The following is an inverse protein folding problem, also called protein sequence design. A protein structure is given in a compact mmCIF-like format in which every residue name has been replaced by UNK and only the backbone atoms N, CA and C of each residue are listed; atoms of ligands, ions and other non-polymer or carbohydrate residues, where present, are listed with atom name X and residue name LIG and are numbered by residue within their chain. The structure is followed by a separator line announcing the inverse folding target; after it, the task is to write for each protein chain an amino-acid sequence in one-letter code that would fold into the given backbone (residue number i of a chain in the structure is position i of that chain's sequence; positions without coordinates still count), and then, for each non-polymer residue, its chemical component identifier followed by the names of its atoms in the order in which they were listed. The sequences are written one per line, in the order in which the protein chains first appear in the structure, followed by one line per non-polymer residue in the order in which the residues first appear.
data_IF_620159458517
#
_entry.id   IF_620159458517
#
_cell.length_a   1.000
_cell.length_b   1.000
_cell.length_c   1.000
_cell.angle_alpha   90.00
_cell.angle_beta   90.00
_cell.angle_gamma   90.00
#
_symmetry.space_group_name_H-M   'P 1'
#
loop_
_entity.id
_entity.type
_entity.pdbx_description
1 polymer ?
#
# COMPACT_ATOMS: atom_id res chain seq x y z
N UNK A 1 38.42 18.23 49.11
CA UNK A 1 38.15 18.70 47.62
C UNK A 1 37.18 17.17 46.98
N UNK A 2 35.79 17.63 46.85
CA UNK A 2 35.22 16.61 46.37
C UNK A 2 34.68 16.76 45.27
N UNK A 3 34.91 16.20 44.35
CA UNK A 3 34.42 16.18 42.62
C UNK A 3 33.04 15.80 42.43
N UNK A 4 31.98 16.51 42.46
CA UNK A 4 30.15 16.19 42.10
C UNK A 4 30.32 16.00 40.55
N UNK A 5 30.43 14.43 40.27
CA UNK A 5 30.03 13.76 39.13
C UNK A 5 28.35 14.17 38.68
N UNK A 6 27.97 15.53 37.83
CA UNK A 6 26.91 16.13 37.06
C UNK A 6 26.47 14.71 36.18
N UNK A 7 25.55 14.07 36.41
CA UNK A 7 24.86 12.78 35.14
C UNK A 7 24.33 13.83 34.16
N UNK A 8 24.80 13.45 33.06
CA UNK A 8 24.05 14.23 31.91
C UNK A 8 22.94 13.21 31.32
N UNK A 9 21.59 13.67 31.65
CA UNK A 9 20.39 13.09 31.31
C UNK A 9 20.30 13.24 29.63
N UNK A 10 20.81 12.38 28.87
CA UNK A 10 20.15 12.49 27.46
C UNK A 10 18.91 12.28 27.03
N UNK A 11 18.49 13.36 27.02
CA UNK A 11 16.77 13.48 27.19
C UNK A 11 16.07 12.48 25.04
N UNK A 12 16.42 11.54 25.09
CA UNK A 12 16.01 10.69 23.63
C UNK A 12 14.75 11.39 23.26
N UNK A 13 14.42 12.56 22.27
CA UNK A 13 13.71 13.14 21.81
C UNK A 13 13.10 11.67 20.93
N UNK A 14 12.20 10.89 20.91
CA UNK A 14 11.37 10.05 20.14
C UNK A 14 11.12 10.72 19.22
N UNK A 15 11.28 10.77 17.26
CA UNK A 15 10.84 11.13 16.86
C UNK A 15 9.24 11.05 16.58
N UNK A 16 8.49 11.58 17.09
CA UNK A 16 7.26 11.59 16.77
C UNK A 16 7.12 11.12 15.51
N UNK A 17 6.77 10.04 14.89
CA UNK A 17 6.06 8.74 14.06
C UNK A 17 4.87 9.72 13.69
N UNK A 18 5.30 10.58 12.38
CA UNK A 18 4.07 11.00 11.43
C UNK A 18 3.10 10.24 11.69
N UNK A 19 1.86 11.05 12.44
CA UNK A 19 0.54 10.52 12.05
C UNK A 19 0.15 10.27 10.64
N UNK A 20 -0.36 9.62 10.17
CA UNK A 20 -0.70 9.10 9.26
C UNK A 20 -1.28 10.22 8.50
N UNK A 21 -0.83 10.62 7.52
CA UNK A 21 -1.16 11.70 6.55
C UNK A 21 -2.37 11.58 6.09
N UNK A 22 -3.54 11.97 6.88
CA UNK A 22 -4.67 10.90 6.49
C UNK A 22 -5.53 11.02 4.81
N UNK A 23 -4.43 12.36 4.09
CA UNK A 23 -4.43 12.58 3.03
C UNK A 23 -2.86 13.05 2.51
N UNK A 24 -2.44 12.28 2.06
CA UNK A 24 -0.49 12.16 1.83
C UNK A 24 -0.97 12.83 0.56
N UNK A 25 -2.20 12.26 -0.62
CA UNK A 25 -2.22 13.31 -1.80
C UNK A 25 -3.11 14.20 -2.05
N UNK A 26 -3.61 14.90 -1.05
CA UNK A 26 -3.66 16.33 -0.94
C UNK A 26 -2.40 17.20 -0.81
N UNK A 27 -1.51 16.80 -0.27
CA UNK A 27 -0.31 17.85 -0.11
C UNK A 27 0.37 17.85 -1.56
N UNK A 28 0.30 16.99 -2.64
CA UNK A 28 0.52 17.06 -3.68
C UNK A 28 -0.04 17.79 -4.81
N UNK A 29 0.63 18.37 -5.76
CA UNK A 29 0.32 18.81 -7.15
C UNK A 29 0.17 18.35 -7.78
N UNK A 30 -1.40 17.60 -8.36
CA UNK A 30 -1.20 17.39 -9.71
C UNK A 30 -0.27 17.54 -10.77
N UNK A 31 0.42 16.44 -11.52
CA UNK A 31 1.18 17.00 -12.85
C UNK A 31 2.39 17.13 -13.03
N UNK A 32 2.90 17.34 -10.93
CA UNK A 32 4.57 17.57 -10.80
C UNK A 32 5.07 16.35 -10.32
N UNK A 33 6.35 16.87 -10.67
CA UNK A 33 7.61 15.95 -10.74
C UNK A 33 8.06 16.09 -9.16
N UNK A 34 8.26 15.13 -8.20
CA UNK A 34 8.95 15.09 -7.22
C UNK A 34 10.02 13.83 -6.93
N UNK A 35 10.89 14.00 -5.90
CA UNK A 35 11.93 13.18 -5.37
C UNK A 35 11.58 11.98 -4.82
N UNK A 36 11.93 10.77 -5.22
CA UNK A 36 11.55 9.44 -5.18
C UNK A 36 12.40 8.37 -5.69
N UNK A 37 12.10 7.30 -5.59
CA UNK A 37 13.29 6.06 -6.47
C UNK A 37 12.35 5.49 -6.72
N UNK A 38 13.00 4.71 -7.80
CA UNK A 38 12.46 3.13 -8.36
C UNK A 38 12.84 2.32 -7.91
N UNK A 39 12.81 0.47 -7.91
CA UNK A 39 13.65 -0.50 -7.71
C UNK A 39 13.45 -1.32 -8.28
N UNK A 40 14.31 -1.49 -8.75
CA UNK A 40 14.33 -2.12 -10.74
C UNK A 40 13.78 -3.28 -10.12
N UNK A 41 13.55 -4.72 -11.47
CA UNK A 41 13.46 -6.01 -11.14
C UNK A 41 14.44 -6.72 -10.75
N UNK A 42 15.88 -5.88 -10.80
CA UNK A 42 16.82 -7.00 -9.67
C UNK A 42 17.00 -6.12 -8.76
N UNK A 43 16.45 -5.63 -8.19
CA UNK A 43 16.34 -4.59 -6.93
C UNK A 43 17.50 -3.88 -6.77
N UNK A 44 18.03 -2.95 -7.68
CA UNK A 44 18.55 -1.77 -7.52
C UNK A 44 17.73 -0.93 -7.32
N UNK A 45 18.11 0.20 -6.09
CA UNK A 45 17.51 1.54 -6.16
C UNK A 45 17.93 2.78 -7.11
N UNK A 46 17.58 3.21 -7.85
CA UNK A 46 17.16 4.41 -8.95
C UNK A 46 16.56 5.55 -8.58
N UNK A 47 17.81 6.92 -7.80
CA UNK A 47 16.96 8.18 -7.66
C UNK A 47 16.60 8.50 -9.02
N UNK A 48 15.46 9.28 -8.65
CA UNK A 48 15.30 10.53 -9.63
C UNK A 48 13.90 11.32 -9.12
N UNK A 49 13.05 11.21 -9.96
CA UNK A 49 11.64 11.91 -9.64
C UNK A 49 10.53 11.25 -10.65
N UNK A 50 9.74 11.48 -9.82
CA UNK A 50 8.24 10.52 -9.80
C UNK A 50 6.90 11.89 -10.24
N UNK A 51 6.40 11.52 -11.84
CA UNK A 51 5.25 11.96 -12.11
C UNK A 51 3.96 11.94 -10.66
N UNK A 52 3.93 13.14 -9.83
CA UNK A 52 2.30 12.69 -8.91
C UNK A 52 1.38 12.96 -10.17
N UNK A 53 0.78 11.36 -10.07
CA UNK A 53 -0.45 11.26 -10.76
C UNK A 53 -1.79 10.63 -9.64
N UNK A 54 -3.00 10.86 -10.34
CA UNK A 54 -4.43 9.90 -9.46
C UNK A 54 -4.05 8.77 -8.63
N UNK A 55 -3.76 8.57 -7.46
CA UNK A 55 -3.23 7.26 -6.72
C UNK A 55 -4.18 5.82 -7.99
N UNK A 56 -4.86 5.77 -8.36
CA UNK A 56 -5.49 4.64 -9.27
C UNK A 56 -4.75 4.67 -10.31
N UNK A 57 -4.05 5.57 -11.01
CA UNK A 57 -3.08 5.55 -11.76
C UNK A 57 -2.09 5.30 -11.45
N UNK A 58 -1.48 5.99 -10.49
CA UNK A 58 -0.05 5.65 -9.88
C UNK A 58 -0.30 3.81 -9.43
N UNK A 59 -1.23 3.41 -8.78
CA UNK A 59 -1.18 1.88 -8.43
C UNK A 59 -0.78 0.92 -9.86
N UNK A 60 -0.76 1.69 -11.08
CA UNK A 60 -0.96 0.88 -12.49
C UNK A 60 0.51 0.85 -12.67
N UNK A 61 0.74 2.24 -13.08
CA UNK A 61 2.21 2.53 -13.94
C UNK A 61 2.55 4.18 -13.20
N UNK A 62 3.66 4.37 -13.27
CA UNK A 62 4.08 5.83 -13.00
C UNK A 62 5.05 6.11 -14.07
N UNK A 63 5.26 7.59 -13.70
CA UNK A 63 5.82 8.16 -14.74
C UNK A 63 7.60 8.52 -13.97
N UNK A 64 8.94 8.50 -14.27
CA UNK A 64 9.64 8.67 -13.27
C UNK A 64 11.07 8.91 -14.58
N UNK A 65 11.33 10.18 -13.79
CA UNK A 65 12.45 10.80 -14.46
C UNK A 65 13.98 10.52 -13.85
N UNK A 66 14.89 9.29 -14.01
CA UNK A 66 15.95 9.01 -13.31
C UNK A 66 16.99 10.17 -13.39
N UNK A 67 17.40 10.68 -12.37
CA UNK A 67 18.82 11.68 -11.91
C UNK A 67 19.97 11.92 -12.97
N UNK A 68 19.83 13.18 -13.43
CA UNK A 68 20.67 13.32 -14.44
C UNK A 68 20.18 13.27 -15.86
N UNK A 69 19.04 12.66 -15.79
CA UNK A 69 17.94 12.74 -17.43
C UNK A 69 17.62 13.58 -17.33
N UNK A 70 16.72 14.49 -18.25
CA UNK A 70 15.09 15.32 -18.66
C UNK A 70 14.45 14.40 -19.26
N UNK A 71 14.58 13.42 -19.82
CA UNK A 71 13.22 12.42 -20.25
C UNK A 71 12.46 11.60 -19.49
N UNK A 72 11.19 11.87 -19.51
CA UNK A 72 10.66 10.63 -18.71
C UNK A 72 10.36 9.19 -19.04
N UNK A 73 10.73 8.34 -18.32
CA UNK A 73 10.26 7.04 -18.86
C UNK A 73 8.74 6.49 -17.92
N UNK A 74 7.91 5.65 -18.54
CA UNK A 74 7.02 5.40 -18.28
C UNK A 74 7.15 3.74 -17.73
N UNK A 75 7.05 3.05 -16.08
CA UNK A 75 7.02 2.02 -15.56
C UNK A 75 5.88 0.96 -15.10
N UNK A 76 5.41 0.29 -15.47
CA UNK A 76 4.43 -0.62 -15.20
C UNK A 76 4.96 -1.90 -13.74
N UNK A 77 4.00 -2.26 -12.98
CA UNK A 77 3.80 -2.82 -11.81
C UNK A 77 5.13 -4.25 -12.49
N UNK A 78 4.85 -5.03 -13.54
CA UNK A 78 5.58 -6.13 -14.04
C UNK A 78 7.74 -5.56 -13.97
N UNK A 79 7.69 -4.14 -14.27
CA UNK A 79 8.59 -3.45 -14.65
C UNK A 79 9.88 -3.63 -13.22
N UNK A 80 9.19 -2.85 -12.18
CA UNK A 80 10.16 -2.96 -11.06
C UNK A 80 9.28 -3.90 -10.27
N UNK A 81 10.34 -3.81 -8.61
CA UNK A 81 9.93 -4.17 -7.94
C UNK A 81 8.84 -3.42 -6.34
N UNK A 82 8.70 -1.90 -7.09
CA UNK A 82 8.24 -1.11 -6.40
C UNK A 82 8.70 0.75 -6.72
N UNK A 83 8.39 1.10 -5.84
CA UNK A 83 8.83 2.78 -5.82
C UNK A 83 8.49 3.71 -4.63
N UNK A 84 8.92 4.56 -4.05
CA UNK A 84 9.57 5.07 -3.28
C UNK A 84 8.49 6.64 -3.42
N UNK A 85 7.54 7.32 -3.17
CA UNK A 85 6.75 8.65 -3.60
C UNK A 85 6.46 9.20 -2.07
N UNK A 86 6.73 10.63 -1.90
CA UNK A 86 5.90 11.52 -1.29
C UNK A 86 6.03 10.88 0.41
N UNK A 87 6.79 10.09 1.16
CA UNK A 87 7.29 9.15 2.15
C UNK A 87 6.90 7.95 2.22
N UNK A 88 6.17 7.51 0.98
CA UNK A 88 5.63 6.30 0.88
C UNK A 88 6.13 5.20 0.05
N UNK A 89 6.16 4.34 0.72
CA UNK A 89 6.94 3.15 -0.27
C UNK A 89 5.82 2.02 -1.07
N UNK A 90 5.36 1.65 -2.66
CA UNK A 90 4.70 0.80 -3.20
C UNK A 90 5.26 -0.20 -3.44
N UNK A 91 4.64 -1.93 -3.23
CA UNK A 91 4.98 -3.03 -3.96
C UNK A 91 4.60 -2.81 -4.87
N UNK A 92 5.23 -3.72 -6.03
CA UNK A 92 4.50 -4.37 -6.89
C UNK A 92 4.49 -5.79 -6.94
N UNK A 93 2.86 -6.09 -7.19
CA UNK A 93 2.77 -7.56 -6.77
C UNK A 93 1.79 -7.88 -7.82
N UNK A 94 2.03 -9.21 -8.39
CA UNK A 94 1.27 -10.24 -8.87
C UNK A 94 -0.14 -10.05 -8.46
N UNK A 95 -1.45 -9.76 -9.16
CA UNK A 95 -2.74 -9.12 -8.42
C UNK A 95 -3.53 -10.17 -9.46
N UNK A 96 -4.99 -10.59 -8.78
CA UNK A 96 -5.77 -11.15 -9.62
C UNK A 96 -7.24 -9.69 -9.21
N UNK A 97 -7.33 -8.71 -9.99
CA UNK A 97 -8.42 -8.16 -10.11
C UNK A 97 -9.84 -8.61 -10.46
N UNK A 98 -10.40 -9.10 -9.58
CA UNK A 98 -11.30 -9.76 -9.65
C UNK A 98 -12.47 -8.99 -10.79
N UNK A 99 -12.53 -7.99 -10.91
CA UNK A 99 -13.40 -6.97 -12.00
C UNK A 99 -13.77 -7.38 -13.38
N UNK A 100 -12.42 -8.45 -14.06
CA UNK A 100 -12.81 -9.02 -15.50
C UNK A 100 -14.05 -9.94 -15.45
N UNK A 101 -15.09 -9.34 -15.61
CA UNK A 101 -16.55 -9.68 -15.92
C UNK A 101 -16.41 -10.65 -16.70
N UNK A 102 -15.55 -11.32 -17.49
CA UNK A 102 -15.50 -12.06 -18.86
C UNK A 102 -14.43 -13.25 -18.53
N UNK A 103 -14.66 -14.42 -18.14
CA UNK A 103 -13.90 -15.82 -18.01
C UNK A 103 -12.47 -15.72 -17.91
N UNK A 104 -11.65 -14.47 -18.25
CA UNK A 104 -10.00 -14.70 -18.03
C UNK A 104 -9.59 -13.90 -16.67
N UNK A 105 -9.80 -14.80 -15.87
CA UNK A 105 -8.23 -14.36 -14.81
C UNK A 105 -6.68 -13.87 -15.01
N UNK A 106 -7.07 -12.50 -15.93
CA UNK A 106 -5.57 -12.04 -16.29
C UNK A 106 -5.17 -11.62 -14.94
N UNK A 107 -3.90 -11.95 -14.22
CA UNK A 107 -3.07 -11.70 -13.35
C UNK A 107 -2.53 -10.56 -14.06
N UNK A 108 -2.22 -8.88 -13.47
CA UNK A 108 -1.81 -8.20 -13.66
C UNK A 108 -0.81 -7.86 -12.87
N UNK A 109 0.29 -7.26 -13.02
CA UNK A 109 1.04 -6.36 -11.79
C UNK A 109 0.72 -5.23 -11.58
N UNK A 110 0.16 -5.09 -10.52
CA UNK A 110 0.19 -3.74 -9.79
C UNK A 110 0.95 -3.14 -8.64
N UNK A 111 0.72 -2.09 -8.33
CA UNK A 111 1.64 -1.45 -7.28
C UNK A 111 0.70 -1.26 -6.13
N UNK A 112 0.99 -2.25 -4.76
CA UNK A 112 -0.06 -1.77 -3.78
C UNK A 112 1.08 -0.84 -3.21
N UNK A 113 0.10 -0.55 -1.60
CA UNK A 113 0.68 0.26 -0.72
C UNK A 113 0.68 -1.08 0.63
N UNK A 114 2.00 -0.82 0.86
CA UNK A 114 1.99 -2.08 2.19
C UNK A 114 1.38 -0.92 4.00
N UNK A 115 0.76 -1.30 4.25
CA UNK A 115 -0.08 -1.10 5.69
C UNK A 115 0.38 -2.34 6.95
N UNK A 116 1.04 -3.21 6.52
CA UNK A 116 1.95 -4.40 7.30
C UNK A 116 2.15 -5.62 6.72
N UNK A 117 3.71 -5.79 7.47
CA UNK A 117 4.43 -6.59 6.03
C UNK A 117 4.87 -8.03 7.23
N UNK A 118 5.17 -8.89 6.87
CA UNK A 118 5.48 -10.42 7.23
C UNK A 118 4.35 -11.61 7.15
N UNK A 119 4.56 -12.39 7.97
CA UNK A 119 3.97 -13.77 7.94
C UNK A 119 1.79 -13.35 7.76
N UNK A 120 2.35 -12.58 7.76
CA UNK A 120 0.70 -11.57 7.43
C UNK A 120 1.04 -10.58 7.11
N UNK A 121 0.68 -10.30 5.72
CA UNK A 121 0.94 -8.71 5.53
C UNK A 121 -0.49 -8.41 4.69
N UNK A 122 -0.82 -6.72 4.84
CA UNK A 122 -1.96 -6.29 5.09
C UNK A 122 -1.54 -5.13 3.74
N UNK A 123 -2.40 -4.76 2.58
CA UNK A 123 -1.95 -3.86 1.69
C UNK A 123 -3.37 -3.41 1.38
N UNK A 124 -3.46 -1.83 0.47
CA UNK A 124 -4.24 -1.05 0.21
C UNK A 124 -3.86 -1.00 -1.25
N UNK A 125 -4.76 -1.55 -2.07
CA UNK A 125 -4.75 -1.06 -3.56
C UNK A 125 -5.90 0.09 -3.98
N UNK A 126 -4.90 1.15 -4.00
CA UNK A 126 -6.14 1.98 -4.68
C UNK A 126 -6.71 1.72 -6.31
N UNK A 127 -7.90 2.32 -6.57
CA UNK A 127 -8.53 2.05 -7.25
C UNK A 127 -9.61 3.10 -8.04
N UNK A 128 -10.35 3.29 -9.21
CA UNK A 128 -11.21 4.14 -9.56
C UNK A 128 -11.86 3.50 -10.60
N UNK A 129 -13.36 3.51 -10.29
CA UNK A 129 -14.56 3.22 -11.47
C UNK A 129 -14.09 4.70 -12.39
N UNK A 130 -13.91 4.03 -13.54
CA UNK A 130 -14.52 4.91 -14.90
C UNK A 130 -15.92 5.79 -14.46
N UNK A 131 -16.31 6.91 -14.12
CA UNK A 131 -17.98 6.57 -13.44
C UNK A 131 -18.23 8.11 -14.75
N UNK A 132 -17.45 8.39 -15.29
CA UNK A 132 -17.65 9.49 -16.36
C UNK A 132 -16.44 9.23 -17.29
N UNK A 133 -16.97 9.59 -18.75
CA UNK A 133 -16.56 10.22 -20.21
C UNK A 133 -16.63 11.57 -20.02
N UNK A 134 -15.75 12.58 -19.32
CA UNK A 134 -15.98 14.25 -19.44
C UNK A 134 -15.44 14.94 -20.86
N UNK A 135 -16.07 14.65 -21.66
CA UNK A 135 -15.81 15.56 -22.85
C UNK A 135 -15.78 17.01 -22.88
N UNK A 136 -14.66 17.44 -22.84
CA UNK A 136 -13.78 18.61 -22.75
C UNK A 136 -14.39 19.68 -24.07
N UNK A 137 -14.34 20.70 -24.23
CA UNK A 137 -14.20 21.65 -25.27
C UNK A 137 -12.89 21.66 -26.27
N UNK A 138 -12.08 21.03 -26.04
CA UNK A 138 -10.96 20.80 -26.92
C UNK A 138 -11.03 20.02 -27.48
N UNK A 139 -11.84 19.05 -27.61
CA UNK A 139 -12.21 17.42 -28.11
C UNK A 139 -11.29 16.34 -27.06
N UNK A 140 -10.70 16.81 -26.00
CA UNK A 140 -10.12 15.50 -25.48
C UNK A 140 -10.56 15.40 -24.52
N UNK A 141 -11.29 13.72 -24.72
CA UNK A 141 -11.59 12.82 -23.69
C UNK A 141 -10.94 12.66 -22.93
N UNK A 142 -10.54 13.34 -21.25
CA UNK A 142 -10.25 12.96 -20.07
C UNK A 142 -10.93 12.14 -19.08
N UNK A 143 -10.31 10.83 -18.98
CA UNK A 143 -10.97 10.62 -18.03
C UNK A 143 -10.60 11.28 -16.85
N UNK A 144 -12.09 11.55 -16.03
CA UNK A 144 -11.59 12.17 -14.64
C UNK A 144 -12.36 10.98 -13.71
N UNK A 145 -10.93 10.10 -13.23
CA UNK A 145 -11.19 9.22 -11.99
C UNK A 145 -12.42 9.58 -11.13
N UNK A 146 -13.45 8.70 -10.67
CA UNK A 146 -14.09 9.12 -9.55
C UNK A 146 -12.96 9.58 -8.33
N UNK A 147 -13.39 9.55 -6.86
CA UNK A 147 -12.72 9.79 -5.92
C UNK A 147 -11.92 8.12 -5.36
N UNK A 148 -10.98 8.51 -5.81
CA UNK A 148 -9.67 6.87 -5.23
C UNK A 148 -10.66 6.19 -4.03
N UNK A 149 -11.41 4.83 -4.95
CA UNK A 149 -11.57 4.06 -3.70
C UNK A 149 -10.31 3.12 -3.57
N UNK A 150 -10.46 2.37 -2.22
CA UNK A 150 -9.12 1.51 -1.77
C UNK A 150 -10.07 0.30 -1.38
N UNK A 151 -9.18 -0.89 -1.84
CA UNK A 151 -9.95 -2.38 -1.22
C UNK A 151 -8.58 -2.71 -0.17
N UNK A 152 -9.17 -3.19 0.20
CA UNK A 152 -7.93 -3.90 1.40
C UNK A 152 -7.70 -5.35 1.41
N UNK A 153 -6.54 -6.18 1.25
CA UNK A 153 -6.07 -7.18 1.12
C UNK A 153 -5.12 -7.78 2.15
N UNK A 154 -5.11 -8.96 2.36
CA UNK A 154 -4.11 -9.73 3.31
C UNK A 154 -3.47 -10.87 2.40
N UNK A 155 -2.19 -11.11 2.76
CA UNK A 155 -1.58 -12.13 2.34
C UNK A 155 -0.56 -12.48 3.32
N UNK A 156 -1.23 -13.75 3.56
CA UNK A 156 -0.60 -15.19 4.40
C UNK A 156 0.54 -15.46 3.46
N UNK A 157 2.02 -15.47 4.59
CA UNK A 157 3.09 -16.36 3.78
C UNK A 157 2.49 -17.52 3.16
N UNK A 158 3.29 -17.96 1.98
CA UNK A 158 3.01 -18.90 1.28
C UNK A 158 1.51 -18.89 0.59
N UNK A 159 0.25 -17.92 0.88
CA UNK A 159 -0.38 -18.07 -0.27
C UNK A 159 -1.01 -16.98 -0.34
N UNK A 160 -1.72 -16.81 -1.77
CA UNK A 160 -2.48 -15.72 -2.61
C UNK A 160 -3.17 -15.02 -1.78
N UNK A 161 -3.09 -13.64 -2.26
CA UNK A 161 -4.21 -12.57 -1.74
C UNK A 161 -4.96 -12.66 -1.41
N UNK A 162 -6.29 -12.16 -0.74
CA UNK A 162 -7.45 -11.78 -0.19
C UNK A 162 -8.09 -11.12 0.44
N UNK A 163 -9.31 -10.58 -0.59
CA UNK A 163 -9.83 -9.24 -0.38
C UNK A 163 -10.57 -9.21 1.06
N UNK A 164 -10.18 -8.49 1.82
CA UNK A 164 -11.17 -8.59 3.13
C UNK A 164 -12.99 -8.40 2.63
N UNK A 165 -13.39 -7.77 1.74
CA UNK A 165 -14.62 -7.93 0.93
C UNK A 165 -14.88 -9.56 0.11
N UNK A 166 -14.20 -10.16 0.43
CA UNK A 166 -14.61 -11.53 -0.14
C UNK A 166 -15.64 -12.48 0.75
N UNK A 167 -16.33 -13.23 -0.13
CA UNK A 167 -17.54 -14.02 0.99
C UNK A 167 -16.49 -15.00 1.83
N UNK A 168 -15.22 -15.22 2.01
CA UNK A 168 -14.74 -16.22 2.98
C UNK A 168 -14.77 -14.63 4.36
N UNK A 169 -14.92 -13.50 4.35
CA UNK A 169 -14.78 -12.62 5.36
C UNK A 169 -16.13 -11.69 5.25
N UNK A 170 -17.27 -12.10 4.83
CA UNK A 170 -18.50 -11.39 5.25
C UNK A 170 -19.05 -11.42 6.57
N UNK A 171 -18.93 -12.65 7.31
CA UNK A 171 -18.57 -12.70 8.73
C UNK A 171 -17.07 -12.66 9.06
N UNK A 172 -17.04 -11.72 9.79
CA UNK A 172 -15.29 -11.28 9.24
C UNK A 172 -14.75 -11.74 10.40
N UNK A 173 -15.32 -11.85 11.59
CA UNK A 173 -15.15 -12.78 12.85
C UNK A 173 -14.72 -14.09 13.15
N UNK A 174 -15.98 -14.74 12.05
CA UNK A 174 -15.93 -16.55 11.93
C UNK A 174 -14.44 -16.60 10.86
N UNK A 175 -14.68 -15.83 9.61
CA UNK A 175 -13.89 -16.05 8.60
C UNK A 175 -12.18 -15.81 9.08
N UNK A 176 -12.28 -14.60 9.77
CA UNK A 176 -10.32 -14.03 10.13
C UNK A 176 -9.70 -15.04 11.28
N UNK A 177 -10.66 -15.26 11.91
CA UNK A 177 -10.51 -16.63 13.41
C UNK A 177 -9.94 -17.86 12.70
N UNK A 178 -10.92 -18.12 12.00
CA UNK A 178 -10.58 -19.42 11.10
C UNK A 178 -9.63 -19.37 10.35
N UNK A 179 -8.93 -18.33 9.42
CA UNK A 179 -8.33 -17.81 8.86
C UNK A 179 -6.82 -17.84 9.69
N UNK A 180 -6.93 -17.32 10.56
CA UNK A 180 -5.64 -17.50 12.06
C UNK A 180 -5.57 -18.23 12.44
N UNK A 181 -6.52 -19.40 12.39
CA UNK A 181 -6.66 -20.41 13.77
C UNK A 181 -5.23 -20.66 14.36
N UNK A 182 -4.06 -20.80 13.50
CA UNK A 182 -2.44 -21.06 14.22
C UNK A 182 -1.86 -20.03 14.76
N UNK A 183 -2.65 -19.22 15.03
CA UNK A 183 -2.13 -18.38 16.38
C UNK A 183 -3.21 -18.29 17.62
N UNK A 184 -3.88 -19.42 18.25
CA UNK A 184 -5.09 -19.24 18.38
C UNK A 184 -5.22 -17.93 19.96
N UNK A 185 -4.34 -17.52 20.34
CA UNK A 185 -5.00 -16.66 21.14
C UNK A 185 -5.30 -15.31 20.48
N UNK A 186 -4.66 -14.83 19.24
CA UNK A 186 -5.46 -13.88 18.64
C UNK A 186 -6.70 -14.69 17.84
N UNK A 187 -6.65 -15.61 17.10
CA UNK A 187 -8.10 -16.24 16.79
C UNK A 187 -8.96 -15.97 17.33
N UNK A 188 -9.13 -16.24 19.06
CA UNK A 188 -9.76 -16.08 20.10
C UNK A 188 -10.21 -14.46 20.37
N UNK A 189 -9.31 -13.65 20.31
CA UNK A 189 -9.25 -12.52 20.11
C UNK A 189 -10.71 -11.47 19.48
N UNK A 190 -10.19 -12.20 18.14
CA UNK A 190 -11.28 -12.42 16.61
C UNK A 190 -12.17 -12.42 17.19
N UNK A 191 -12.58 -13.71 17.29
CA UNK A 191 -14.01 -14.47 17.33
C UNK A 191 -14.73 -13.88 18.61
N UNK A 192 -14.36 -12.97 19.78
CA UNK A 192 -14.97 -12.61 20.78
C UNK A 192 -15.14 -11.57 20.40
N UNK A 193 -14.76 -10.83 19.21
CA UNK A 193 -15.65 -9.58 18.70
C UNK A 193 -14.44 -8.46 19.18
N UNK A 194 -13.42 -8.96 20.09
CA UNK A 194 -12.60 -7.53 20.57
C UNK A 194 -11.48 -7.07 19.22
N UNK A 195 -11.40 -7.82 17.93
CA UNK A 195 -10.25 -7.40 17.28
C UNK A 195 -11.56 -7.43 15.97
N UNK A 196 -11.58 -6.57 15.40
CA UNK A 196 -12.56 -6.43 13.87
C UNK A 196 -11.66 -5.78 12.49
N UNK A 197 -13.03 -5.61 11.24
CA UNK A 197 -12.05 -4.90 10.55
C UNK A 197 -11.80 -3.59 10.33
N UNK A 198 -11.93 -2.80 11.68
CA UNK A 198 -10.93 -1.31 11.73
C UNK A 198 -9.43 -2.08 12.15
N UNK A 199 -9.48 -2.48 12.67
CA UNK A 199 -7.81 -2.99 13.32
C UNK A 199 -7.68 -4.72 12.58
N UNK A 200 -7.47 -4.19 11.35
CA UNK A 200 -6.51 -4.99 10.66
C UNK A 200 -5.28 -5.01 10.34
N UNK A 201 -4.57 -4.08 10.38
CA UNK A 201 -3.20 -3.61 10.27
C UNK A 201 -2.95 -4.06 12.21
N UNK A 202 -3.59 -4.11 13.01
CA UNK A 202 -3.37 -4.51 14.53
C UNK A 202 -3.22 -6.04 14.44
N UNK A 203 -4.12 -6.26 14.07
CA UNK A 203 -4.12 -8.23 13.61
C UNK A 203 -3.21 -8.52 12.86
N UNK A 204 -2.48 -7.89 11.93
CA UNK A 204 -1.16 -8.25 11.05
C UNK A 204 -0.24 -8.22 12.11
N UNK A 205 -0.25 -6.87 12.88
CA UNK A 205 1.47 -6.80 13.81
C UNK A 205 0.84 -8.02 14.52
N UNK A 206 -0.13 -8.34 15.44
CA UNK A 206 -0.16 -9.18 16.53
C UNK A 206 -0.44 -10.41 16.18
N UNK A 207 -0.25 -11.12 14.42
CA UNK A 207 -0.09 -12.43 14.32
C UNK A 207 1.87 -12.69 13.56
N UNK A 208 1.99 -11.10 13.26
CA UNK A 208 3.29 -11.67 12.96
C UNK A 208 4.45 -11.52 14.19
N UNK A 209 3.83 -11.27 15.27
CA UNK A 209 4.43 -11.58 16.67
C UNK A 209 3.71 -12.80 17.06
N UNK A 210 3.29 -13.73 16.50
CA UNK A 210 2.59 -14.71 17.21
C UNK A 210 4.18 -16.14 16.89
N UNK A 211 4.80 -16.67 17.87
CA UNK A 211 5.25 -17.85 17.45
C UNK A 211 4.31 -18.72 15.96
N UNK A 212 4.76 -19.60 15.38
CA UNK A 212 4.50 -20.32 14.85
C UNK A 212 5.16 -21.66 14.24
#
# INVERSE_FOLDING_TARGET
MKFSQLLWTALIILPALPLRAQNWFDAQKLGEYEEGYIVSAEGDTIQGRILYNYPAVMARKISFIKAGEEKPQRYKGKELKGYYFAGNYWESHEFNDGSIKLGAKQKEHIFLYPLALGKLSVYEHYFAEITDWVKYEDGVNKVMPSEPRTDTYVKKEGEDFVDLNHIRFMRFHKGMSKFLSDCPALATNISEKKLGRAHIVEIAKRYNACEH
#
